data_IF_492949707156
#
_entry.id   IF_492949707156
#
_cell.length_a   1.000
_cell.length_b   1.000
_cell.length_c   1.000
_cell.angle_alpha   90.00
_cell.angle_beta   90.00
_cell.angle_gamma   90.00
#
_symmetry.space_group_name_H-M   'P 1'
#
loop_
_entity.id
_entity.type
_entity.pdbx_description
1 polymer ?
#
# COMPACT_ATOMS: atom_id res chain seq x y z
N UNK A 1 14.25 -5.01 5.88
CA UNK A 1 14.03 -4.36 4.92
C UNK A 1 13.65 -3.36 5.33
N UNK A 2 13.95 -2.31 4.31
CA UNK A 2 13.52 -1.36 4.36
C UNK A 2 11.63 -0.51 3.75
N UNK A 3 10.92 0.21 4.36
CA UNK A 3 9.77 0.50 3.77
C UNK A 3 9.53 0.76 2.67
N UNK A 4 8.49 0.65 2.02
CA UNK A 4 8.56 1.28 0.53
C UNK A 4 8.34 2.85 1.30
N UNK A 5 8.88 3.93 -0.31
CA UNK A 5 8.38 5.18 0.27
C UNK A 5 7.83 5.99 -1.09
N UNK A 6 6.88 6.77 -0.61
CA UNK A 6 6.59 7.60 -2.06
C UNK A 6 7.36 7.86 -3.07
N UNK A 7 7.28 7.63 -4.42
CA UNK A 7 8.04 8.67 -5.07
C UNK A 7 8.50 9.96 -5.01
N UNK A 8 9.74 10.19 -5.00
CA UNK A 8 10.75 11.50 -5.11
C UNK A 8 10.29 12.02 -3.46
N UNK A 9 10.17 10.88 -2.47
CA UNK A 9 10.32 11.37 -1.40
C UNK A 9 10.74 10.63 -0.26
N UNK A 10 11.12 10.46 1.21
CA UNK A 10 11.13 9.93 2.16
C UNK A 10 10.16 9.57 3.00
N UNK A 11 8.82 9.81 2.50
CA UNK A 11 7.82 9.87 3.81
C UNK A 11 7.63 7.75 2.99
N UNK A 12 7.72 7.26 4.39
CA UNK A 12 7.28 5.64 4.10
C UNK A 12 5.77 5.76 4.00
N UNK A 13 5.54 4.55 3.05
CA UNK A 13 4.09 3.97 2.70
C UNK A 13 3.00 3.60 4.11
N UNK A 14 2.03 4.19 4.07
CA UNK A 14 1.72 3.82 5.67
C UNK A 14 -0.30 2.94 4.96
N UNK A 15 -0.65 2.09 5.91
CA UNK A 15 -2.27 1.76 5.77
C UNK A 15 -2.80 2.86 5.95
N UNK A 16 -3.97 3.15 5.22
CA UNK A 16 -4.84 4.25 5.57
C UNK A 16 -4.46 5.68 4.68
N UNK A 17 -3.54 5.43 4.26
CA UNK A 17 -2.79 7.23 3.04
C UNK A 17 -3.63 7.04 1.98
N UNK A 18 -4.26 8.08 1.71
CA UNK A 18 -4.84 7.98 0.95
C UNK A 18 -3.73 8.98 -0.53
N UNK A 19 -4.31 8.25 -1.58
CA UNK A 19 -3.24 8.12 -2.61
C UNK A 19 -3.86 8.62 -3.80
N UNK A 20 -3.08 9.06 -4.83
CA UNK A 20 -3.56 8.96 -6.24
C UNK A 20 -3.21 7.93 -7.05
N UNK A 21 -4.26 6.98 -7.51
CA UNK A 21 -2.95 5.99 -8.48
C UNK A 21 -3.36 6.59 -9.47
N UNK A 22 -2.77 5.34 -10.66
CA UNK A 22 -2.30 5.88 -11.92
C UNK A 22 -3.87 6.53 -12.57
N UNK A 23 -4.17 7.91 -13.37
CA UNK A 23 -5.49 7.97 -13.93
C UNK A 23 -6.78 7.89 -13.74
N UNK A 24 -6.83 7.29 -11.94
CA UNK A 24 -8.01 8.03 -11.48
C UNK A 24 -8.57 9.12 -11.33
N UNK A 25 -9.37 9.59 -11.33
CA UNK A 25 -10.22 10.72 -10.96
C UNK A 25 -10.34 10.75 -9.41
N UNK A 26 -11.05 9.51 -8.75
CA UNK A 26 -11.17 9.54 -7.55
C UNK A 26 -9.81 8.80 -6.98
N UNK A 27 -9.65 9.43 -5.28
CA UNK A 27 -8.15 8.92 -4.49
C UNK A 27 -8.16 7.37 -4.10
N UNK A 28 -7.81 6.37 -4.18
CA UNK A 28 -6.91 5.02 -3.42
C UNK A 28 -6.91 5.34 -1.76
N UNK A 29 -7.05 4.31 -1.29
CA UNK A 29 -6.49 3.63 -0.01
C UNK A 29 -5.56 2.80 0.07
N UNK A 30 -4.83 2.91 0.50
CA UNK A 30 -3.33 2.12 1.05
C UNK A 30 -4.04 0.93 2.46
N UNK A 31 -4.40 -0.20 1.56
CA UNK A 31 -5.26 -1.27 2.59
C UNK A 31 -3.92 -2.36 3.64
N UNK A 32 -2.61 -2.36 3.13
CA UNK A 32 -1.64 -2.98 3.74
C UNK A 32 -0.31 -2.98 2.94
N UNK A 33 0.87 -3.12 3.85
CA UNK A 33 2.14 -2.86 3.18
C UNK A 33 2.65 -4.10 3.75
N UNK A 34 3.42 -5.19 2.51
CA UNK A 34 3.73 -6.44 2.74
C UNK A 34 4.89 -6.00 3.83
N UNK A 35 5.98 -5.54 3.02
CA UNK A 35 7.10 -5.60 3.95
C UNK A 35 7.34 -5.07 5.37
N UNK A 36 6.01 -4.31 5.97
CA UNK A 36 5.77 -3.91 7.51
C UNK A 36 5.01 -4.84 8.28
N UNK A 37 4.49 -6.24 7.51
CA UNK A 37 3.28 -6.67 8.15
C UNK A 37 1.91 -6.16 8.59
N UNK A 38 2.17 -5.48 8.14
CA UNK A 38 0.88 -4.60 8.46
C UNK A 38 -0.34 -5.01 8.07
N UNK A 39 -0.82 -6.30 7.67
CA UNK A 39 -1.75 -6.74 7.59
C UNK A 39 -3.00 -6.36 8.01
N UNK A 40 -4.56 -6.42 7.33
CA UNK A 40 -5.67 -6.36 7.63
C UNK A 40 -6.06 -7.82 8.76
N UNK A 41 -6.66 -7.62 9.86
CA UNK A 41 -6.38 -8.62 10.92
C UNK A 41 -7.62 -10.27 10.38
N UNK A 42 -8.33 -9.74 9.43
CA UNK A 42 -9.55 -10.42 8.87
C UNK A 42 -8.58 -11.32 7.95
N UNK A 43 -7.45 -11.04 7.51
CA UNK A 43 -6.66 -11.66 6.59
C UNK A 43 -5.77 -12.74 7.03
N UNK A 44 -6.16 -14.14 6.95
CA UNK A 44 -5.39 -15.30 7.31
C UNK A 44 -3.98 -15.29 7.36
N UNK A 45 -3.01 -16.30 8.31
CA UNK A 45 -1.98 -16.75 8.06
C UNK A 45 -1.58 -16.83 6.31
N UNK A 46 -1.75 -17.94 5.87
CA UNK A 46 -1.49 -18.23 4.99
C UNK A 46 -1.65 -17.26 3.62
N UNK A 47 -2.64 -16.57 3.64
CA UNK A 47 -2.59 -15.55 2.53
C UNK A 47 -1.04 -14.37 2.78
N UNK A 48 -1.15 -13.97 4.25
CA UNK A 48 -0.06 -13.61 4.24
C UNK A 48 1.46 -13.50 3.73
N UNK A 49 1.48 -15.59 4.03
CA UNK A 49 2.57 -15.73 4.02
C UNK A 49 2.77 -15.88 2.33
N UNK A 50 2.01 -16.19 1.52
CA UNK A 50 1.63 -16.20 0.07
C UNK A 50 1.92 -14.31 -0.05
N UNK A 51 1.47 -14.03 0.25
CA UNK A 51 1.65 -11.89 -0.12
C UNK A 51 3.11 -11.98 -0.20
N UNK A 52 3.84 -12.33 1.17
CA UNK A 52 5.32 -12.34 1.30
C UNK A 52 6.64 -13.08 0.09
N UNK A 53 5.78 -14.55 0.15
CA UNK A 53 6.59 -15.04 -1.16
C UNK A 53 6.33 -14.85 -2.45
N UNK A 54 5.29 -14.07 -2.95
CA UNK A 54 4.87 -13.62 -4.24
C UNK A 54 5.31 -12.36 -4.58
N UNK A 55 5.09 -11.60 -3.56
CA UNK A 55 5.31 -9.75 -3.80
C UNK A 55 6.71 -9.36 -3.43
N UNK A 56 7.01 -9.81 -1.75
CA UNK A 56 8.13 -9.83 -1.34
C UNK A 56 8.00 -8.14 -0.44
N UNK A 57 7.77 -7.21 -1.03
CA UNK A 57 7.50 -6.08 -0.40
C UNK A 57 6.59 -4.76 -0.77
N UNK A 58 5.35 -5.64 -1.35
CA UNK A 58 4.77 -4.63 -2.36
C UNK A 58 3.66 -3.87 -1.65
N UNK A 59 2.82 -3.00 -1.66
CA UNK A 59 1.52 -2.45 -1.52
C UNK A 59 0.32 -2.98 -1.94
N UNK A 60 -1.29 -3.20 -0.89
CA UNK A 60 -2.10 -3.71 -1.61
C UNK A 60 -2.90 -1.74 -1.44
N UNK A 61 -3.39 -1.38 -2.46
CA UNK A 61 -4.29 -0.56 -2.45
C UNK A 61 -5.58 -1.14 -3.10
N UNK A 62 -6.97 -0.08 -2.12
CA UNK A 62 -8.21 -0.32 -2.68
C UNK A 62 -8.59 1.02 -3.99
N UNK A 63 -8.63 0.33 -5.40
CA UNK A 63 -8.98 1.41 -6.48
C UNK A 63 -10.26 1.71 -6.75
N UNK A 64 -11.39 3.03 -6.97
CA UNK A 64 -12.34 2.71 -7.41
C UNK A 64 -12.40 1.91 -8.63
N UNK A 65 -11.66 2.12 -9.57
CA UNK A 65 -11.47 1.36 -10.97
C UNK A 65 -11.44 0.16 -10.81
N UNK A 66 -10.50 -0.52 -10.34
CA UNK A 66 -10.01 -1.91 -10.28
C UNK A 66 -9.92 -2.72 -9.27
N UNK A 67 -11.11 -2.17 -7.84
CA UNK A 67 -11.24 -2.98 -6.71
C UNK A 67 -9.82 -2.73 -5.81
N UNK A 68 -9.02 -4.23 -5.38
CA UNK A 68 -7.79 -3.96 -4.64
C UNK A 68 -7.22 -4.40 -5.51
N UNK A 69 -5.85 -3.74 -5.91
CA UNK A 69 -4.83 -4.00 -6.30
C UNK A 69 -3.53 -4.21 -5.78
N UNK A 70 -2.69 -5.62 -5.92
CA UNK A 70 -1.51 -5.06 -5.77
C UNK A 70 -0.32 -4.72 -6.76
N UNK A 71 0.21 -3.45 -5.93
CA UNK A 71 1.22 -2.64 -6.38
C UNK A 71 2.56 -3.12 -6.10
N UNK A 72 4.18 -3.07 -6.74
CA UNK A 72 5.41 -3.49 -6.66
C UNK A 72 5.79 -2.57 -5.54
N UNK A 73 6.89 -2.25 -4.60
CA UNK A 73 7.44 -2.11 -3.42
C UNK A 73 7.84 -0.43 -3.87
N UNK A 74 7.99 -0.13 -5.77
CA UNK A 74 8.58 0.81 -6.33
C UNK A 74 6.70 1.71 -6.62
N UNK A 75 6.56 2.29 -5.14
CA UNK A 75 5.88 3.67 -5.55
C UNK A 75 5.90 4.33 -6.82
N UNK A 76 5.89 3.87 -8.12
CA UNK A 76 6.34 5.23 -8.64
C UNK A 76 4.88 5.64 -9.59
N UNK A 77 3.63 4.57 -9.36
CA UNK A 77 2.74 4.99 -9.94
C UNK A 77 1.69 5.47 -9.03
N UNK A 78 2.08 5.60 -7.50
CA UNK A 78 1.75 6.60 -6.78
C UNK A 78 1.81 7.51 -5.73
N UNK A 79 1.04 8.45 -6.03
CA UNK A 79 1.14 10.16 -5.10
C UNK A 79 0.50 9.92 -4.12
N UNK A 80 0.94 10.23 -2.95
CA UNK A 80 0.80 10.55 -1.84
C UNK A 80 -0.13 11.65 -1.98
N UNK A 81 -1.58 11.67 -1.22
CA UNK A 81 -2.33 12.94 -1.38
C UNK A 81 -2.64 13.40 0.07
N UNK A 82 -2.98 11.72 0.84
CA UNK A 82 -3.14 12.69 2.41
C UNK A 82 -2.40 11.33 3.07
N UNK A 83 -1.88 11.63 4.02
CA UNK A 83 -0.62 10.48 5.37
C UNK A 83 -2.17 10.15 5.93
N UNK A 84 -2.24 8.75 6.56
CA UNK A 84 -3.31 8.43 7.61
C UNK A 84 -2.26 9.12 8.98
N UNK A 85 -3.27 10.03 9.52
CA UNK A 85 -3.08 10.50 10.77
C UNK A 85 -2.05 9.21 11.61
N UNK A 86 -0.78 9.30 12.49
CA UNK A 86 -0.80 8.31 13.64
C UNK A 86 -1.44 9.02 14.03
N UNK A 87 -2.15 7.64 15.05
CA UNK A 87 -3.06 8.00 16.14
C UNK A 87 -2.13 7.42 17.08
N UNK A 88 -1.32 8.31 17.70
CA UNK A 88 -0.70 8.44 18.82
C UNK A 88 -1.05 7.62 20.00
#
# INVERSE_FOLDING_TARGET
MKAPCYRDSDIPVRRGDLVRWHSDEALSEVLFVVSTGDFPENLDQASRDWFRAEFGGGIMIKTPSAGDVLESEDCEAIELVRSARSDA
#
